data_IF_788209389133
#
_entry.id   IF_788209389133
#
_cell.length_a   1.000
_cell.length_b   1.000
_cell.length_c   1.000
_cell.angle_alpha   90.00
_cell.angle_beta   90.00
_cell.angle_gamma   90.00
#
_symmetry.space_group_name_H-M   'P 1'
#
loop_
_entity.id
_entity.type
_entity.pdbx_description
1 polymer ?
#
# COMPACT_ATOMS: atom_id res chain seq x y z
N UNK A 1 -30.08 25.18 -35.60
CA UNK A 1 -29.68 24.28 -35.96
C UNK A 1 -28.20 23.72 -35.67
N UNK A 2 -27.25 24.65 -35.37
CA UNK A 2 -25.69 24.20 -34.73
C UNK A 2 -26.09 23.69 -33.46
N UNK A 3 -27.32 24.76 -32.35
CA UNK A 3 -27.10 24.38 -30.99
C UNK A 3 -27.60 22.71 -31.03
N UNK A 4 -27.76 22.50 -31.49
CA UNK A 4 -28.58 20.68 -31.88
C UNK A 4 -27.04 20.02 -32.22
N UNK A 5 -26.37 20.45 -33.16
CA UNK A 5 -25.24 19.92 -33.02
C UNK A 5 -24.08 19.86 -32.13
N UNK A 6 -23.63 21.25 -31.40
CA UNK A 6 -23.06 21.32 -30.64
C UNK A 6 -23.53 20.32 -29.02
N UNK A 7 -25.02 20.25 -29.20
CA UNK A 7 -25.44 19.10 -27.73
C UNK A 7 -25.10 17.71 -28.24
N UNK A 8 -25.46 17.37 -29.53
CA UNK A 8 -25.30 15.78 -29.84
C UNK A 8 -23.63 15.64 -29.89
N UNK A 9 -22.36 16.67 -30.30
CA UNK A 9 -21.08 16.50 -30.30
C UNK A 9 -20.95 16.66 -29.08
N UNK A 10 -21.41 17.49 -28.40
CA UNK A 10 -21.03 17.57 -26.37
C UNK A 10 -21.09 15.79 -26.34
N UNK A 11 -22.51 15.62 -25.86
CA UNK A 11 -22.79 14.00 -25.46
C UNK A 11 -21.89 13.09 -26.10
N UNK A 12 -21.77 12.76 -27.44
CA UNK A 12 -20.18 11.88 -28.01
C UNK A 12 -19.30 12.43 -26.97
N UNK A 13 -18.81 13.45 -26.98
CA UNK A 13 -17.48 14.03 -26.46
C UNK A 13 -17.55 13.22 -24.85
N UNK A 14 -18.58 13.58 -24.31
CA UNK A 14 -18.91 12.86 -22.77
C UNK A 14 -18.90 11.82 -23.01
N UNK A 15 -19.67 10.95 -23.55
CA UNK A 15 -19.80 9.21 -23.77
C UNK A 15 -18.16 8.90 -24.44
N UNK A 16 -17.52 9.62 -25.25
CA UNK A 16 -16.31 8.81 -25.63
C UNK A 16 -15.46 8.72 -24.46
N UNK A 17 -15.45 10.07 -23.66
CA UNK A 17 -14.45 10.16 -22.63
C UNK A 17 -15.00 9.40 -21.52
N UNK A 18 -16.17 9.00 -21.52
CA UNK A 18 -16.62 8.15 -20.32
C UNK A 18 -16.78 6.91 -20.76
N UNK A 19 -16.37 6.37 -22.19
CA UNK A 19 -16.32 5.13 -22.33
C UNK A 19 -14.78 4.75 -22.21
N UNK A 20 -13.64 5.83 -22.90
CA UNK A 20 -11.87 5.98 -22.78
C UNK A 20 -11.84 5.43 -20.87
N UNK A 21 -12.73 6.31 -20.22
CA UNK A 21 -12.24 6.02 -18.92
C UNK A 21 -12.54 4.71 -18.38
N UNK A 22 -13.69 3.97 -18.66
CA UNK A 22 -14.52 2.98 -18.55
C UNK A 22 -13.38 1.65 -19.09
N UNK A 23 -13.00 2.04 -20.17
CA UNK A 23 -11.96 1.08 -20.93
C UNK A 23 -10.73 1.14 -21.07
N UNK A 24 -9.91 2.06 -20.34
CA UNK A 24 -8.84 2.37 -20.34
C UNK A 24 -8.21 2.37 -18.77
N UNK A 25 -9.01 2.61 -17.57
CA UNK A 25 -8.54 2.27 -16.64
C UNK A 25 -8.47 1.35 -15.69
N UNK A 26 -9.26 0.19 -15.97
CA UNK A 26 -8.96 -1.39 -15.14
C UNK A 26 -7.86 -1.33 -15.39
N UNK A 27 -7.13 -1.79 -17.12
CA UNK A 27 -5.48 -2.08 -17.11
C UNK A 27 -4.68 -1.19 -16.28
N UNK A 28 -4.88 0.11 -16.07
CA UNK A 28 -4.01 1.13 -15.61
C UNK A 28 -4.53 0.89 -14.08
N UNK A 29 -5.30 0.41 -13.27
CA UNK A 29 -5.50 0.40 -12.15
C UNK A 29 -4.93 -0.95 -11.65
N UNK A 30 -5.02 -1.90 -12.73
CA UNK A 30 -4.20 -3.43 -12.35
C UNK A 30 -2.70 -3.36 -12.55
N UNK A 31 -2.13 -2.49 -13.49
CA UNK A 31 -0.79 -1.87 -13.59
C UNK A 31 -0.19 -0.94 -12.52
N UNK A 32 -0.88 -0.41 -12.36
CA UNK A 32 -0.68 0.58 -10.63
C UNK A 32 -0.93 -0.07 -9.27
N UNK A 33 -2.01 -0.44 -9.16
CA UNK A 33 -2.29 -2.01 -8.29
C UNK A 33 -0.90 -2.42 -7.57
N UNK A 34 -0.24 -3.72 -8.77
CA UNK A 34 0.60 -4.20 -8.98
C UNK A 34 1.79 -3.69 -8.48
N UNK A 35 1.77 -2.09 -9.58
CA UNK A 35 3.34 -1.21 -8.85
C UNK A 35 3.21 -1.01 -7.45
N UNK A 36 2.42 -0.68 -6.56
CA UNK A 36 1.75 -0.40 -5.10
C UNK A 36 2.33 -1.30 -4.86
N UNK A 37 1.45 -2.74 -4.91
CA UNK A 37 1.60 -3.71 -3.98
C UNK A 37 3.33 -4.49 -4.26
N UNK A 38 3.70 -4.51 -5.13
CA UNK A 38 5.19 -5.12 -5.37
C UNK A 38 6.03 -3.44 -4.69
N UNK A 39 6.09 -2.37 -4.42
CA UNK A 39 6.61 -1.93 -3.55
C UNK A 39 6.59 -1.72 -2.41
N UNK A 40 5.30 -1.94 -2.77
CA UNK A 40 4.80 -2.09 -0.76
C UNK A 40 5.32 -3.19 -0.15
N UNK A 41 5.02 -4.18 -0.88
CA UNK A 41 6.28 -5.64 -0.41
C UNK A 41 7.78 -5.23 -0.30
N UNK A 42 8.42 -4.56 -1.42
CA UNK A 42 9.97 -4.41 -1.21
C UNK A 42 10.46 -3.33 -0.22
N UNK A 43 9.15 -2.48 0.13
CA UNK A 43 9.51 -1.72 1.72
C UNK A 43 9.26 -2.76 2.56
N UNK A 44 7.79 -2.51 2.65
CA UNK A 44 6.97 -3.53 3.85
C UNK A 44 7.88 -4.59 4.45
N UNK A 45 8.37 -5.74 3.79
CA UNK A 45 9.13 -6.63 4.30
C UNK A 45 10.46 -6.62 4.77
N UNK A 46 11.43 -5.63 4.23
CA UNK A 46 13.23 -5.70 4.97
C UNK A 46 12.75 -4.35 5.85
N UNK A 47 11.96 -3.85 5.48
CA UNK A 47 11.90 -2.53 6.90
C UNK A 47 11.53 -3.17 8.27
N UNK A 48 9.99 -3.95 8.07
CA UNK A 48 9.78 -5.15 9.15
C UNK A 48 10.67 -5.53 9.58
N UNK A 49 11.88 -6.49 8.55
CA UNK A 49 12.42 -7.45 9.63
C UNK A 49 13.47 -6.74 10.13
N UNK A 50 13.99 -5.38 9.55
CA UNK A 50 14.93 -4.72 9.97
C UNK A 50 14.45 -3.99 11.16
N UNK A 51 13.80 -3.38 11.66
CA UNK A 51 12.57 -3.34 12.69
C UNK A 51 12.83 -4.25 13.71
N UNK A 52 12.79 -5.47 13.58
CA UNK A 52 12.57 -6.58 14.52
C UNK A 52 13.97 -6.79 14.98
N UNK A 53 14.75 -6.74 13.97
CA UNK A 53 16.26 -6.86 14.43
C UNK A 53 16.83 -5.71 15.15
N UNK A 54 16.58 -4.04 14.84
CA UNK A 54 16.83 -3.27 15.65
C UNK A 54 15.82 -3.47 16.83
N UNK A 55 15.21 -3.83 17.11
CA UNK A 55 14.37 -3.98 18.12
C UNK A 55 14.91 -5.03 19.41
N UNK A 56 15.29 -5.99 18.66
CA UNK A 56 15.96 -7.13 19.41
C UNK A 56 17.39 -6.87 20.12
N UNK A 57 18.48 -6.07 19.11
CA UNK A 57 19.28 -5.21 19.86
C UNK A 57 19.43 -4.40 20.90
N UNK A 58 17.89 -3.88 20.55
CA UNK A 58 18.01 -2.72 21.84
C UNK A 58 17.65 -3.08 23.22
N UNK A 59 16.69 -4.33 23.14
CA UNK A 59 16.42 -5.24 24.44
C UNK A 59 16.91 -6.63 25.11
N UNK A 60 17.94 -6.77 23.56
CA UNK A 60 18.88 -8.14 24.14
C UNK A 60 20.07 -7.85 25.25
N UNK A 61 21.06 -6.79 25.04
CA UNK A 61 21.26 -5.76 26.07
C UNK A 61 21.46 -5.84 27.00
N UNK A 62 19.90 -5.67 27.67
CA UNK A 62 19.49 -5.58 29.21
C UNK A 62 18.61 -6.91 29.66
N UNK A 63 18.24 -7.42 28.98
CA UNK A 63 16.71 -8.23 29.29
C UNK A 63 17.12 -9.55 28.62
N UNK A 64 16.71 -11.08 28.68
CA UNK A 64 16.14 -11.80 28.10
C UNK A 64 14.98 -11.72 27.41
N UNK A 65 14.87 -11.85 26.60
CA UNK A 65 13.25 -11.51 25.69
C UNK A 65 12.61 -12.55 25.99
N UNK A 66 11.35 -12.71 26.35
CA UNK A 66 10.00 -13.83 26.35
C UNK A 66 9.90 -14.72 24.93
N UNK A 67 9.94 -15.50 25.14
CA UNK A 67 9.50 -17.20 23.85
C UNK A 67 8.30 -16.25 23.27
N UNK A 68 8.68 -16.12 21.69
CA UNK A 68 8.16 -15.44 20.65
C UNK A 68 7.42 -13.89 20.79
N UNK A 69 8.49 -13.11 21.48
CA UNK A 69 8.48 -11.81 21.23
C UNK A 69 8.17 -11.15 20.01
N UNK A 70 8.21 -11.80 18.98
CA UNK A 70 8.32 -11.16 17.50
C UNK A 70 7.07 -11.08 17.05
N UNK A 71 6.05 -11.99 17.50
CA UNK A 71 4.62 -11.13 17.24
C UNK A 71 3.98 -10.61 18.12
N UNK A 72 4.23 -10.27 19.20
CA UNK A 72 3.60 -8.89 19.55
C UNK A 72 5.23 -7.98 20.02
N UNK A 73 5.12 -7.58 18.76
CA UNK A 73 6.68 -6.47 19.43
C UNK A 73 6.45 -4.97 19.73
N UNK A 74 5.09 -5.04 19.62
CA UNK A 74 4.53 -3.70 19.96
C UNK A 74 4.29 -3.66 21.06
N UNK A 75 4.14 -4.92 22.20
CA UNK A 75 4.21 -4.25 23.55
C UNK A 75 5.67 -4.47 24.61
N UNK A 76 6.48 -4.63 23.40
CA UNK A 76 7.64 -4.21 24.06
C UNK A 76 8.26 -2.88 23.83
N UNK A 77 7.43 -1.87 23.22
CA UNK A 77 7.49 -0.50 22.82
C UNK A 77 7.87 0.13 24.03
N UNK A 78 6.96 0.04 25.29
CA UNK A 78 7.03 0.26 26.65
C UNK A 78 8.61 0.07 27.25
N UNK A 79 9.10 -0.52 27.05
CA UNK A 79 11.00 -1.32 27.59
C UNK A 79 11.75 -0.66 26.98
N UNK A 80 11.43 0.03 26.16
CA UNK A 80 12.26 1.43 25.09
C UNK A 80 12.32 2.26 25.98
N UNK A 81 14.23 2.97 26.23
CA UNK A 81 14.83 3.94 26.25
C UNK A 81 13.77 5.20 25.58
N UNK A 82 13.64 6.09 25.64
CA UNK A 82 13.07 7.43 24.66
C UNK A 82 13.83 7.46 23.13
N UNK A 83 15.39 7.32 24.03
CA UNK A 83 16.27 7.49 22.59
C UNK A 83 16.37 6.01 21.79
N UNK A 84 16.32 4.92 22.47
CA UNK A 84 16.17 3.90 21.55
C UNK A 84 14.62 3.65 20.58
N UNK A 85 13.64 3.72 21.48
CA UNK A 85 12.25 4.32 20.86
C UNK A 85 12.75 5.41 19.24
N UNK A 86 12.99 6.17 19.77
CA UNK A 86 13.28 7.20 18.68
C UNK A 86 14.45 6.83 17.43
N UNK A 87 14.99 6.28 17.47
CA UNK A 87 16.06 4.67 16.43
C UNK A 87 14.82 3.73 15.97
N UNK A 88 14.30 3.18 16.64
CA UNK A 88 13.12 2.36 16.24
C UNK A 88 11.90 2.43 15.63
N UNK A 89 11.50 3.89 16.01
CA UNK A 89 10.30 4.25 15.52
C UNK A 89 9.79 4.77 13.92
N UNK A 90 11.22 5.19 13.37
CA UNK A 90 11.04 5.48 11.53
C UNK A 90 11.11 4.02 11.05
N UNK A 91 11.33 3.05 11.68
CA UNK A 91 11.51 1.55 10.44
C UNK A 91 9.95 0.92 11.19
N UNK A 92 9.72 0.95 12.28
CA UNK A 92 8.26 0.51 12.33
C UNK A 92 7.44 1.58 11.65
N UNK A 93 7.54 2.75 11.27
CA UNK A 93 6.29 3.53 10.89
C UNK A 93 7.01 2.93 8.86
N UNK A 94 8.14 2.80 8.73
CA UNK A 94 8.22 2.49 7.14
C UNK A 94 7.75 1.03 6.88
N UNK A 95 7.74 0.52 7.71
CA UNK A 95 7.01 -0.90 7.44
C UNK A 95 5.80 -0.40 7.19
N UNK A 96 4.91 -0.24 8.43
CA UNK A 96 3.58 0.39 8.52
C UNK A 96 2.95 0.63 6.98
N UNK A 97 3.72 2.24 6.34
CA UNK A 97 3.77 2.55 5.31
C UNK A 97 3.84 1.27 4.17
N UNK A 98 4.91 0.74 4.56
CA UNK A 98 4.75 -0.60 2.98
C UNK A 98 3.34 -1.60 3.38
N UNK A 99 2.96 -1.80 4.24
CA UNK A 99 2.12 -2.59 4.71
C UNK A 99 0.98 -1.69 3.96
N UNK A 100 0.35 -0.61 4.00
CA UNK A 100 -0.58 -0.29 3.45
C UNK A 100 -0.39 0.12 2.70
N UNK A 101 0.59 0.14 1.48
CA UNK A 101 0.70 0.55 0.03
C UNK A 101 0.77 -1.11 -0.44
N UNK A 102 1.04 -1.93 0.33
CA UNK A 102 1.14 -3.24 -0.40
C UNK A 102 -0.89 -3.90 -0.43
N UNK A 103 -1.61 -3.29 0.49
CA UNK A 103 -2.76 -3.94 1.04
C UNK A 103 -3.39 -2.70 0.08
N UNK A 104 -3.13 -1.49 0.04
CA UNK A 104 -3.99 -0.62 -1.12
C UNK A 104 -3.79 -0.85 -2.51
N UNK A 105 -2.35 -1.66 -2.87
CA UNK A 105 -1.99 -1.51 -4.24
C UNK A 105 -2.99 -3.20 -4.81
N UNK A 106 -2.65 -3.98 -3.85
CA UNK A 106 -3.22 -5.45 -4.10
C UNK A 106 -4.96 -5.18 -4.17
N UNK A 107 -6.00 -4.30 -3.38
CA UNK A 107 -7.24 -3.93 -3.14
C UNK A 107 -7.48 -3.36 -4.67
N UNK A 108 -6.85 -2.38 -5.05
CA UNK A 108 -7.04 -1.86 -6.75
C UNK A 108 -6.67 -2.37 -7.48
N UNK A 109 -5.49 -3.66 -7.56
CA UNK A 109 -5.36 -4.99 -8.39
C UNK A 109 -6.33 -6.03 -8.63
N UNK A 110 -6.70 -6.09 -7.97
CA UNK A 110 -8.01 -6.78 -7.57
C UNK A 110 -8.85 -6.44 -8.31
N UNK A 111 -9.31 -5.27 -7.60
CA UNK A 111 -11.10 -4.34 -8.21
C UNK A 111 -10.88 -3.73 -10.02
N UNK A 112 -9.64 -3.57 -10.63
CA UNK A 112 -9.25 -3.58 -11.71
C UNK A 112 -9.27 -5.19 -12.40
N UNK A 113 -8.85 -6.05 -12.09
CA UNK A 113 -9.49 -7.33 -12.52
C UNK A 113 -10.80 -7.54 -12.53
N UNK A 114 -11.58 -7.54 -12.01
CA UNK A 114 -12.68 -7.77 -11.50
C UNK A 114 -13.13 -7.05 -12.52
N UNK A 115 -13.05 -5.55 -12.38
CA UNK A 115 -13.81 -4.74 -13.75
C UNK A 115 -13.54 -5.59 -15.12
N UNK A 116 -12.43 -5.55 -15.07
CA UNK A 116 -12.08 -6.03 -16.74
C UNK A 116 -12.54 -7.61 -17.13
N UNK A 117 -13.28 -7.98 -15.98
CA UNK A 117 -13.77 -9.85 -16.04
C UNK A 117 -15.39 -9.56 -16.78
N UNK A 118 -15.41 -8.56 -16.38
CA UNK A 118 -16.76 -7.63 -16.91
C UNK A 118 -17.26 -6.96 -18.15
N UNK A 119 -15.80 -6.29 -18.55
CA UNK A 119 -15.81 -5.57 -20.00
C UNK A 119 -14.95 -6.24 -20.86
N UNK A 120 -15.42 -6.68 -21.87
CA UNK A 120 -14.83 -7.69 -22.68
C UNK A 120 -14.16 -6.73 -23.79
#
# INVERSE_FOLDING_TARGET
MIELLLVLASLVVIGLTGFLTVVATPPRMVELGLGALALGLLIGIPTGWWYHVILYRALSGRMALPPRWWQRPVDLHPLLRPDEFRRVRPWFVAGALGFVLCFTGGVAAIAGMLVMRFYP
#
